data_IF_884332255863
#
_entry.id   IF_884332255863
#
_cell.length_a   1.000
_cell.length_b   1.000
_cell.length_c   1.000
_cell.angle_alpha   90.00
_cell.angle_beta   90.00
_cell.angle_gamma   90.00
#
_symmetry.space_group_name_H-M   'P 1'
#
loop_
_entity.id
_entity.type
_entity.pdbx_description
1 polymer ?
#
# COMPACT_ATOMS: atom_id res chain seq x y z
N UNK A 1 -2.62 -10.07 10.14
CA UNK A 1 -4.11 -10.30 10.26
C UNK A 1 -4.92 -11.00 10.87
N UNK A 2 -6.02 -9.87 11.47
CA UNK A 2 -7.10 -10.91 11.84
C UNK A 2 -8.05 -11.36 11.17
N UNK A 3 -8.61 -11.96 11.79
CA UNK A 3 -10.45 -12.04 11.08
C UNK A 3 -10.72 -11.25 10.85
N UNK A 4 -11.38 -10.45 11.21
CA UNK A 4 -11.95 -9.22 11.14
C UNK A 4 -11.74 -8.08 10.39
N UNK A 5 -10.06 -7.86 9.87
CA UNK A 5 -9.26 -7.50 9.56
C UNK A 5 -9.90 -8.04 7.19
N UNK A 6 -9.79 -9.18 7.30
CA UNK A 6 -10.35 -9.93 6.44
C UNK A 6 -11.48 -9.76 5.92
N UNK A 7 -12.60 -9.65 7.10
CA UNK A 7 -14.20 -9.45 6.29
C UNK A 7 -14.16 -7.73 6.45
N UNK A 8 -13.52 -7.16 6.50
CA UNK A 8 -13.97 -5.61 6.34
C UNK A 8 -13.09 -5.11 5.06
N UNK A 9 -12.10 -6.15 4.76
CA UNK A 9 -11.20 -5.72 3.42
C UNK A 9 -12.38 -6.83 2.30
N UNK A 10 -12.54 -7.85 2.45
CA UNK A 10 -13.50 -8.48 1.67
C UNK A 10 -15.15 -7.35 1.41
N UNK A 11 -15.30 -7.27 2.49
CA UNK A 11 -16.50 -6.86 2.06
C UNK A 11 -16.42 -5.28 1.08
N UNK A 12 -15.44 -4.31 1.65
CA UNK A 12 -15.48 -3.07 1.08
C UNK A 12 -14.92 -3.13 -0.32
N UNK A 13 -13.70 -4.15 -0.81
CA UNK A 13 -13.52 -4.86 -2.08
C UNK A 13 -14.97 -4.71 -3.13
N UNK A 14 -15.62 -5.84 -2.54
CA UNK A 14 -17.42 -6.20 -3.04
C UNK A 14 -18.00 -4.76 -3.34
N UNK A 15 -17.46 -3.71 -2.37
CA UNK A 15 -18.64 -2.62 -2.82
C UNK A 15 -19.73 -2.46 -1.30
N UNK A 16 -19.98 -3.57 -0.82
CA UNK A 16 -20.90 -4.05 -0.47
C UNK A 16 -21.05 -3.29 1.16
N UNK A 17 -22.54 -2.52 1.87
CA UNK A 17 -22.77 -2.44 2.92
C UNK A 17 -22.28 -3.92 3.78
N UNK A 18 -22.47 -3.58 5.35
CA UNK A 18 -22.57 -4.60 6.55
C UNK A 18 -23.91 -5.05 6.22
N UNK A 19 -24.98 -4.31 5.81
CA UNK A 19 -26.16 -4.92 5.68
C UNK A 19 -26.41 -5.91 4.43
N UNK A 20 -25.78 -5.49 3.38
CA UNK A 20 -25.97 -6.40 1.92
C UNK A 20 -25.49 -7.56 2.12
N UNK A 21 -23.71 -7.35 2.84
CA UNK A 21 -23.17 -8.36 3.39
C UNK A 21 -24.09 -9.44 4.50
N UNK A 22 -24.48 -9.24 5.28
CA UNK A 22 -25.31 -9.71 6.08
C UNK A 22 -26.56 -10.42 5.22
N UNK A 23 -27.17 -9.85 4.56
CA UNK A 23 -28.23 -10.58 3.54
C UNK A 23 -27.47 -11.40 2.72
N UNK A 24 -26.34 -11.54 2.07
CA UNK A 24 -25.78 -12.53 1.58
C UNK A 24 -25.31 -13.61 1.62
N UNK A 25 -25.03 -13.63 3.54
CA UNK A 25 -24.67 -14.61 4.12
C UNK A 25 -25.78 -14.97 5.00
N UNK A 26 -27.51 -14.84 5.02
CA UNK A 26 -27.92 -15.15 5.62
C UNK A 26 -27.95 -14.82 7.17
N UNK A 27 -27.22 -13.56 7.68
CA UNK A 27 -27.10 -13.06 9.23
C UNK A 27 -27.63 -11.82 9.52
N UNK A 28 -27.38 -11.06 10.46
CA UNK A 28 -27.83 -9.75 10.56
C UNK A 28 -26.79 -8.80 10.55
N UNK A 29 -26.76 -7.84 9.69
CA UNK A 29 -25.93 -6.85 10.02
C UNK A 29 -25.40 -6.13 11.35
N UNK A 30 -26.20 -6.65 12.22
CA UNK A 30 -25.55 -6.54 13.72
C UNK A 30 -24.57 -7.79 13.83
N UNK A 31 -24.63 -8.87 13.14
CA UNK A 31 -23.74 -9.90 13.53
C UNK A 31 -21.91 -9.52 12.63
N UNK A 32 -22.49 -9.20 11.34
CA UNK A 32 -21.48 -8.29 10.57
C UNK A 32 -19.94 -7.17 10.99
N UNK A 33 -21.26 -6.59 11.69
CA UNK A 33 -20.59 -5.29 12.70
C UNK A 33 -19.41 -6.08 13.63
N UNK A 34 -20.77 -7.03 14.82
CA UNK A 34 -19.13 -7.15 15.85
C UNK A 34 -18.22 -8.23 15.49
N UNK A 35 -18.30 -9.01 14.18
CA UNK A 35 -17.02 -9.34 13.68
C UNK A 35 -16.05 -7.92 12.87
N UNK A 36 -16.61 -7.57 12.61
CA UNK A 36 -15.66 -6.08 11.66
C UNK A 36 -15.11 -5.18 12.97
N UNK A 37 -15.87 -4.82 14.38
CA UNK A 37 -15.36 -4.35 15.38
C UNK A 37 -14.70 -5.12 16.18
N UNK A 38 -14.29 -6.59 16.15
CA UNK A 38 -13.73 -7.23 17.07
C UNK A 38 -14.74 -7.87 18.34
N UNK A 39 -15.80 -7.55 18.53
CA UNK A 39 -16.64 -7.52 19.71
C UNK A 39 -16.73 -9.32 19.48
N UNK A 40 -17.14 -9.92 18.91
CA UNK A 40 -16.90 -11.33 18.39
C UNK A 40 -16.12 -12.06 17.37
N UNK A 41 -14.98 -12.89 17.90
CA UNK A 41 -14.16 -13.30 16.95
C UNK A 41 -15.05 -14.43 15.97
N UNK A 42 -15.25 -14.37 14.38
CA UNK A 42 -15.74 -15.20 13.82
C UNK A 42 -14.83 -16.25 13.59
N UNK A 43 -15.22 -17.66 13.25
CA UNK A 43 -14.51 -18.72 12.94
C UNK A 43 -14.28 -18.75 11.90
N UNK A 44 -13.10 -19.52 11.87
CA UNK A 44 -12.45 -19.63 10.13
C UNK A 44 -13.62 -20.02 8.61
N UNK A 45 -14.77 -20.65 9.08
CA UNK A 45 -15.42 -21.12 8.38
C UNK A 45 -16.16 -19.67 7.69
N UNK A 46 -16.88 -18.63 8.66
CA UNK A 46 -17.69 -17.62 8.35
C UNK A 46 -16.74 -16.76 7.43
N UNK A 47 -15.16 -16.43 8.00
CA UNK A 47 -14.30 -15.89 7.07
C UNK A 47 -14.39 -16.34 5.46
N UNK A 48 -14.27 -17.67 5.25
CA UNK A 48 -14.61 -18.01 3.79
C UNK A 48 -15.43 -18.17 3.57
N UNK A 49 -16.99 -18.09 4.19
CA UNK A 49 -17.99 -17.52 3.50
C UNK A 49 -18.22 -16.05 2.98
N UNK A 50 -17.63 -14.90 4.30
CA UNK A 50 -17.36 -13.99 3.65
C UNK A 50 -17.20 -13.28 2.54
N UNK A 51 -16.24 -14.32 2.24
CA UNK A 51 -14.80 -14.02 1.00
C UNK A 51 -16.11 -14.29 -0.39
N UNK A 52 -16.37 -15.60 0.17
CA UNK A 52 -16.78 -16.37 -1.12
C UNK A 52 -18.51 -15.22 -1.32
N UNK A 53 -18.50 -14.93 -0.27
CA UNK A 53 -20.27 -13.89 -0.72
C UNK A 53 -19.60 -12.46 -1.18
N UNK A 54 -18.31 -12.40 -1.11
CA UNK A 54 -17.92 -11.16 -1.86
C UNK A 54 -17.28 -11.74 -2.97
N UNK A 55 -17.58 -12.76 -3.52
CA UNK A 55 -16.66 -13.25 -5.08
C UNK A 55 -15.56 -13.01 -5.35
N UNK A 56 -14.77 -13.12 -4.15
CA UNK A 56 -13.08 -13.31 -3.68
C UNK A 56 -12.91 -14.49 -3.38
N UNK A 57 -11.65 -14.75 -3.52
CA UNK A 57 -10.59 -15.87 -3.43
C UNK A 57 -9.75 -15.56 -1.98
N UNK A 58 -9.98 -16.27 -1.44
CA UNK A 58 -9.20 -16.24 0.37
C UNK A 58 -7.46 -17.38 -0.09
N UNK A 59 -6.37 -16.97 -0.39
CA UNK A 59 -5.29 -17.77 -0.40
C UNK A 59 -4.53 -17.40 0.47
N UNK A 60 -4.20 -18.00 1.36
CA UNK A 60 -3.75 -18.75 2.57
C UNK A 60 -2.20 -19.46 2.20
N UNK A 61 -0.77 -19.10 2.60
CA UNK A 61 0.33 -19.87 2.59
C UNK A 61 0.54 -20.16 4.14
N UNK A 62 1.07 -20.90 3.92
CA UNK A 62 2.15 -21.37 5.10
C UNK A 62 3.24 -21.59 4.74
N UNK A 63 4.13 -20.65 5.81
CA UNK A 63 5.76 -20.41 5.18
C UNK A 63 6.00 -20.40 6.78
N UNK A 64 7.46 -21.45 7.32
CA UNK A 64 8.05 -21.79 8.01
C UNK A 64 8.64 -20.39 8.55
N UNK A 65 8.80 -20.16 10.14
CA UNK A 65 8.75 -18.66 10.69
C UNK A 65 9.46 -17.76 10.40
N UNK A 66 10.68 -18.58 9.61
CA UNK A 66 11.85 -18.15 8.94
C UNK A 66 11.42 -17.32 7.54
N UNK A 67 10.85 -18.03 6.78
CA UNK A 67 10.23 -17.98 5.48
C UNK A 67 9.24 -16.97 5.28
N UNK A 68 7.82 -17.36 5.97
CA UNK A 68 6.83 -16.29 6.20
C UNK A 68 7.19 -14.59 6.91
N UNK A 69 8.69 -14.37 6.26
CA UNK A 69 9.39 -12.78 6.97
C UNK A 69 8.38 -12.07 5.51
N UNK A 70 8.23 -10.70 5.83
CA UNK A 70 7.83 -9.79 5.45
C UNK A 70 8.82 -9.46 3.33
N UNK A 71 10.09 -9.83 3.78
CA UNK A 71 10.76 -10.70 2.95
C UNK A 71 9.95 -11.06 1.55
N UNK A 72 9.27 -12.24 1.89
CA UNK A 72 8.71 -12.81 1.00
C UNK A 72 7.72 -11.95 0.37
N UNK A 73 6.66 -11.62 1.08
CA UNK A 73 5.59 -10.59 0.91
C UNK A 73 6.69 -9.60 -0.40
N UNK A 74 7.49 -8.80 0.46
CA UNK A 74 8.16 -7.33 -0.25
C UNK A 74 8.70 -8.26 -1.68
N UNK A 75 8.85 -9.31 -1.89
CA UNK A 75 9.34 -10.15 -3.26
C UNK A 75 8.01 -10.07 -3.77
N UNK A 76 7.43 -10.20 -3.66
CA UNK A 76 6.07 -10.87 -4.13
C UNK A 76 5.23 -9.68 -4.61
N UNK A 77 5.34 -8.51 -3.53
CA UNK A 77 4.77 -7.77 -4.39
C UNK A 77 5.30 -6.69 -5.19
N UNK A 78 7.10 -6.77 -5.63
CA UNK A 78 7.98 -6.04 -6.18
C UNK A 78 7.44 -7.32 -7.79
N UNK A 79 7.44 -8.30 -7.54
CA UNK A 79 6.95 -8.92 -9.05
C UNK A 79 6.05 -8.59 -9.64
N UNK A 80 4.76 -7.61 -9.03
CA UNK A 80 4.15 -6.83 -9.65
C UNK A 80 4.26 -5.52 -10.50
N UNK A 81 3.57 -5.18 -11.03
CA UNK A 81 3.50 -3.77 -11.46
C UNK A 81 3.38 -2.21 -10.57
N UNK A 82 3.80 -1.51 -11.13
CA UNK A 82 3.46 -0.59 -9.57
C UNK A 82 2.50 -0.17 -9.15
N UNK A 83 1.37 -0.07 -10.91
CA UNK A 83 0.03 0.46 -10.25
C UNK A 83 -0.98 -1.04 -9.86
N UNK A 84 -0.28 -2.13 -9.95
CA UNK A 84 -0.97 -3.41 -9.25
C UNK A 84 -1.10 -3.83 -7.86
N UNK A 85 0.60 -3.05 -7.63
CA UNK A 85 1.11 -3.02 -5.69
C UNK A 85 -0.55 -2.16 -5.40
N UNK A 86 -0.56 -0.71 -5.76
CA UNK A 86 -1.45 -0.08 -4.88
C UNK A 86 -3.03 0.02 -5.38
N UNK A 87 -3.48 -0.90 -6.43
CA UNK A 87 -4.80 -1.35 -6.72
C UNK A 87 -4.92 -2.52 -5.40
N UNK A 88 -3.89 -3.45 -5.41
CA UNK A 88 -3.78 -4.73 -4.71
C UNK A 88 -4.33 -4.21 -3.30
N UNK A 89 -3.25 -3.53 -2.78
CA UNK A 89 -3.31 -2.97 -1.67
C UNK A 89 -4.73 -2.39 -0.81
N UNK A 90 -5.18 -1.43 -1.77
CA UNK A 90 -6.39 -0.84 -1.59
C UNK A 90 -7.39 -1.91 -0.99
N UNK A 91 -8.35 -1.61 0.29
CA UNK A 91 -9.85 -1.74 0.51
C UNK A 91 -10.52 -1.14 0.54
N UNK A 92 -10.26 0.31 -0.06
CA UNK A 92 -11.25 1.47 -0.50
C UNK A 92 -11.58 1.29 -2.05
N UNK A 93 -12.62 1.99 -2.64
CA UNK A 93 -12.97 2.54 -3.73
C UNK A 93 -12.38 3.86 -4.70
N UNK A 94 -11.25 4.47 -3.77
CA UNK A 94 -10.38 5.44 -3.95
C UNK A 94 -9.76 4.72 -4.63
N UNK A 95 -9.57 5.67 -6.50
CA UNK A 95 -8.58 4.95 -7.39
C UNK A 95 -7.52 5.84 -7.27
N UNK A 96 -6.65 5.65 -5.98
CA UNK A 96 -4.92 6.39 -6.16
C UNK A 96 -4.57 6.32 -7.62
N UNK A 97 -4.63 5.54 -7.90
CA UNK A 97 -3.76 5.35 -9.18
C UNK A 97 -3.98 6.12 -10.84
N UNK A 98 -5.43 6.84 -10.60
CA UNK A 98 -6.48 7.78 -11.07
C UNK A 98 -5.62 8.88 -10.56
N UNK A 99 -5.63 9.28 -9.59
CA UNK A 99 -5.24 10.83 -8.72
C UNK A 99 -3.85 10.93 -8.95
N UNK A 100 -3.03 9.98 -9.22
CA UNK A 100 -1.59 10.38 -9.45
C UNK A 100 -1.31 9.94 -10.81
N UNK A 101 -2.12 9.54 -12.00
CA UNK A 101 -2.00 9.96 -13.02
C UNK A 101 -2.63 11.51 -13.57
N UNK A 102 -3.60 12.21 -12.91
CA UNK A 102 -4.18 13.57 -12.73
C UNK A 102 -2.85 14.81 -12.19
N UNK A 103 -2.40 14.14 -11.14
CA UNK A 103 -1.46 14.76 -10.60
C UNK A 103 -0.51 14.87 -12.05
N UNK A 104 -0.11 14.48 -12.63
CA UNK A 104 1.15 14.34 -13.90
C UNK A 104 0.65 14.84 -14.79
N UNK A 105 -0.68 14.53 -15.35
CA UNK A 105 -1.34 15.10 -16.42
C UNK A 105 -1.70 16.69 -16.43
N UNK A 106 -1.10 17.37 -15.27
CA UNK A 106 -1.38 18.54 -14.69
C UNK A 106 -0.31 18.98 -14.90
N UNK A 107 0.69 18.31 -14.68
CA UNK A 107 2.00 18.64 -14.68
C UNK A 107 2.83 18.99 -13.65
N UNK A 108 1.87 18.67 -12.33
CA UNK A 108 2.56 19.14 -11.03
C UNK A 108 4.21 18.33 -10.67
N UNK A 109 4.98 19.09 -9.91
CA UNK A 109 5.83 18.67 -9.08
C UNK A 109 5.49 18.36 -7.50
N UNK A 110 5.27 17.05 -7.62
CA UNK A 110 5.23 16.23 -6.41
C UNK A 110 6.05 15.14 -5.99
N UNK A 111 5.82 14.72 -5.04
CA UNK A 111 6.60 13.97 -4.41
C UNK A 111 5.75 12.58 -3.59
N UNK A 112 5.21 11.35 -3.84
CA UNK A 112 4.56 10.99 -3.00
C UNK A 112 5.06 10.47 -1.86
N UNK A 113 4.50 10.54 -0.83
CA UNK A 113 5.03 9.84 0.49
C UNK A 113 3.97 8.98 0.97
N UNK A 114 3.96 8.28 2.48
CA UNK A 114 3.38 7.81 3.64
C UNK A 114 2.83 6.18 2.58
N UNK A 115 1.93 5.56 3.33
CA UNK A 115 1.34 3.96 2.63
C UNK A 115 1.47 3.73 1.36
N UNK A 116 0.71 5.02 -0.19
CA UNK A 116 1.07 4.63 -1.31
C UNK A 116 2.11 4.84 -1.43
N UNK A 117 3.46 5.72 -1.05
CA UNK A 117 4.65 5.41 -1.13
C UNK A 117 5.61 4.14 -0.98
N UNK A 118 5.41 3.87 0.42
CA UNK A 118 5.35 2.13 0.78
C UNK A 118 5.00 1.08 0.19
N UNK A 119 3.71 1.35 -0.45
CA UNK A 119 3.03 0.49 -1.73
C UNK A 119 4.23 0.15 -2.82
N UNK A 120 4.37 1.44 -3.24
CA UNK A 120 5.56 1.85 -4.56
C UNK A 120 6.67 0.92 -4.35
N UNK A 121 7.32 1.58 -3.24
CA UNK A 121 8.61 0.09 -2.91
C UNK A 121 8.23 -1.05 -2.64
N UNK A 122 7.12 -1.73 -2.79
CA UNK A 122 6.32 -2.79 -2.69
C UNK A 122 6.54 -3.51 -1.16
N UNK A 123 6.31 -2.73 -0.42
CA UNK A 123 5.76 -3.25 0.94
C UNK A 123 4.34 -3.76 1.27
N UNK A 124 4.30 -4.60 1.76
CA UNK A 124 2.81 -5.36 1.79
C UNK A 124 1.78 -4.82 2.77
N UNK A 125 1.83 -3.61 2.33
CA UNK A 125 0.81 -2.76 3.66
C UNK A 125 -0.83 -3.00 3.38
N UNK A 126 -1.38 -3.37 3.89
CA UNK A 126 -3.03 -2.82 3.50
C UNK A 126 -3.01 -1.27 3.67
N UNK A 127 -3.37 -0.71 2.50
CA UNK A 127 -3.67 0.60 2.39
C UNK A 127 -5.18 0.88 3.52
N UNK A 128 -4.98 1.77 4.70
CA UNK A 128 -5.87 1.82 5.39
C UNK A 128 -7.37 2.68 4.91
N UNK A 129 -8.66 2.71 5.17
CA UNK A 129 -9.83 2.75 4.65
C UNK A 129 -9.95 4.37 5.17
N UNK A 130 -9.05 4.98 5.87
CA UNK A 130 -8.91 6.40 5.44
C UNK A 130 -7.64 7.07 4.97
N UNK A 131 -6.96 5.58 4.02
CA UNK A 131 -6.01 5.46 3.80
C UNK A 131 -5.91 7.09 2.29
N UNK A 132 -5.23 7.98 2.79
CA UNK A 132 -4.86 9.26 1.69
C UNK A 132 -3.83 8.76 0.68
N UNK A 133 -3.92 9.83 -0.38
CA UNK A 133 -2.63 10.00 -1.48
C UNK A 133 -2.00 10.62 -0.75
N UNK A 134 -0.87 10.65 -0.20
CA UNK A 134 -0.05 12.06 0.32
C UNK A 134 0.90 12.65 -0.39
N UNK A 135 0.81 13.81 -1.23
CA UNK A 135 1.65 14.48 -1.81
C UNK A 135 2.42 15.37 -1.32
N UNK A 136 3.78 15.62 -1.18
CA UNK A 136 4.59 16.67 -0.79
C UNK A 136 4.96 18.16 -2.07
N UNK A 137 4.00 19.09 -2.63
CA UNK A 137 3.82 19.39 -3.55
C UNK A 137 4.85 20.52 -3.81
N UNK A 138 5.86 21.02 -4.71
CA UNK A 138 6.70 22.22 -5.02
C UNK A 138 5.87 23.01 -4.45
N UNK A 139 6.49 23.80 -3.81
CA UNK A 139 5.94 25.47 -3.60
C UNK A 139 4.93 26.27 -3.96
N UNK A 140 6.00 26.57 -5.56
CA UNK A 140 5.37 27.26 -6.93
C UNK A 140 4.23 26.36 -7.15
N UNK A 141 4.23 25.28 -7.43
CA UNK A 141 2.70 24.40 -7.84
C UNK A 141 1.47 24.09 -6.38
N UNK A 142 1.97 24.70 -5.33
CA UNK A 142 0.76 24.49 -4.31
C UNK A 142 -0.56 25.28 -4.69
N UNK A 143 -1.01 26.38 -5.55
CA UNK A 143 -2.22 26.73 -5.36
C UNK A 143 -2.71 26.09 -6.79
N UNK A 144 -1.94 25.85 -8.02
CA UNK A 144 -2.41 25.13 -8.85
C UNK A 144 -2.61 22.99 -8.70
N UNK A 145 -2.34 23.01 -7.73
CA UNK A 145 -2.29 21.77 -6.94
C UNK A 145 -3.80 21.43 -6.68
N UNK A 146 -4.13 22.79 -5.58
CA UNK A 146 -5.22 22.82 -4.65
C UNK A 146 -6.82 23.05 -5.21
N UNK A 147 -6.00 24.07 -6.48
CA UNK A 147 -7.29 23.68 -7.75
C UNK A 147 -7.26 22.88 -8.70
N UNK A 148 -6.66 22.49 -8.60
CA UNK A 148 -7.03 20.74 -9.84
C UNK A 148 -7.31 19.58 -9.30
N UNK A 149 -6.07 19.25 -8.37
CA UNK A 149 -6.04 18.06 -8.03
C UNK A 149 -7.56 17.94 -6.80
N UNK A 150 -7.77 18.58 -5.98
CA UNK A 150 -8.49 18.56 -5.23
C UNK A 150 -10.17 18.85 -5.65
N UNK A 151 -9.82 19.64 -6.81
CA UNK A 151 -11.47 20.13 -7.62
C UNK A 151 -11.67 18.40 -8.19
N UNK A 152 -10.78 18.06 -9.07
CA UNK A 152 -11.15 17.03 -10.29
C UNK A 152 -11.15 15.70 -9.34
N UNK A 153 -10.77 15.79 -8.11
CA UNK A 153 -10.71 14.46 -7.40
C UNK A 153 -11.96 13.75 -7.03
N UNK A 154 -12.43 12.56 -6.94
CA UNK A 154 -13.87 11.98 -7.19
C UNK A 154 -13.77 11.88 -5.40
N UNK A 155 -12.67 12.10 -4.74
CA UNK A 155 -12.70 12.01 -3.15
C UNK A 155 -11.45 13.04 -2.76
N UNK A 156 -11.72 14.58 -3.01
CA UNK A 156 -10.51 15.05 -2.69
C UNK A 156 -10.33 15.35 -1.13
N UNK A 157 -10.97 14.72 0.15
CA UNK A 157 -10.87 14.72 1.39
C UNK A 157 -9.53 13.46 1.79
N UNK A 158 -9.38 12.32 0.60
CA UNK A 158 -8.91 11.35 0.52
C UNK A 158 -7.43 11.79 -0.17
N UNK A 159 -6.96 12.90 -1.00
CA UNK A 159 -5.54 13.78 -1.29
C UNK A 159 -5.14 14.63 -0.56
N UNK A 160 -4.46 14.66 -0.03
CA UNK A 160 -3.27 15.25 1.14
C UNK A 160 -2.52 16.51 0.45
N UNK A 161 -2.23 17.17 0.17
CA UNK A 161 -1.03 17.93 0.01
C UNK A 161 -0.57 18.78 1.04
N UNK A 162 0.70 18.65 1.66
CA UNK A 162 1.70 18.57 2.55
C UNK A 162 2.88 19.54 2.26
N UNK A 163 2.99 20.17 3.12
CA UNK A 163 4.06 20.86 2.75
C UNK A 163 5.61 20.29 3.25
N UNK A 164 5.68 19.90 4.47
CA UNK A 164 6.78 18.90 5.12
C UNK A 164 6.06 17.94 6.14
N UNK A 165 6.38 16.57 5.83
CA UNK A 165 5.94 15.50 6.80
C UNK A 165 6.87 15.91 7.54
N UNK A 166 6.34 15.30 8.77
CA UNK A 166 7.14 14.95 10.55
C UNK A 166 8.72 14.51 9.83
N UNK A 167 9.85 14.77 10.53
CA UNK A 167 11.08 15.01 10.20
C UNK A 167 11.68 15.41 8.94
N UNK A 168 10.90 15.71 8.32
CA UNK A 168 11.40 16.27 6.59
C UNK A 168 11.10 17.96 6.79
N UNK A 169 12.40 18.59 5.41
CA UNK A 169 12.41 19.84 5.69
C UNK A 169 11.64 20.23 4.42
N UNK A 170 10.35 19.28 3.27
CA UNK A 170 9.19 19.41 2.39
C UNK A 170 10.09 19.31 1.14
N UNK A 171 9.52 19.64 0.24
CA UNK A 171 9.83 19.15 -0.92
C UNK A 171 11.01 19.28 -1.65
N UNK A 172 12.13 20.09 -1.55
CA UNK A 172 13.42 20.18 -2.02
C UNK A 172 14.60 18.96 -0.73
N UNK A 173 14.02 18.88 -0.03
CA UNK A 173 14.78 17.66 0.78
C UNK A 173 14.42 16.52 0.08
N UNK A 174 13.25 15.64 -0.03
CA UNK A 174 12.54 14.97 -0.05
C UNK A 174 13.47 14.08 -1.85
N UNK A 175 13.12 15.76 -2.47
CA UNK A 175 13.41 15.26 -3.88
C UNK A 175 15.11 15.17 -4.32
N UNK A 176 15.97 15.17 -3.53
CA UNK A 176 17.45 14.54 -3.33
C UNK A 176 17.53 13.06 -3.46
N UNK A 177 16.77 12.65 -3.06
CA UNK A 177 16.73 10.97 -2.70
C UNK A 177 15.04 9.86 -3.46
N UNK A 178 14.30 11.31 -3.72
CA UNK A 178 13.13 10.59 -4.34
C UNK A 178 13.24 9.69 -5.58
N UNK A 179 12.30 8.62 -5.91
CA UNK A 179 12.42 7.76 -7.10
C UNK A 179 11.37 7.72 -8.09
N UNK A 180 11.77 7.49 -9.00
CA UNK A 180 10.93 7.35 -9.95
C UNK A 180 10.33 6.20 -10.43
N UNK A 181 8.54 6.04 -10.10
CA UNK A 181 8.08 4.85 -10.53
C UNK A 181 6.73 4.86 -11.26
N UNK A 182 6.83 4.54 -12.30
CA UNK A 182 5.90 4.17 -13.39
C UNK A 182 4.65 3.94 -12.53
N UNK A 183 3.48 4.34 -12.86
CA UNK A 183 2.30 3.97 -12.85
C UNK A 183 1.08 4.44 -13.56
N UNK A 184 0.05 3.55 -13.65
CA UNK A 184 -0.75 3.57 -15.24
C UNK A 184 -0.01 4.31 -16.14
N UNK A 185 1.43 4.06 -16.44
CA UNK A 185 1.73 4.67 -17.97
C UNK A 185 2.37 6.15 -17.56
N UNK A 186 2.37 6.70 -16.26
CA UNK A 186 2.77 8.15 -15.96
C UNK A 186 4.09 7.70 -14.76
N UNK A 187 4.87 9.00 -15.34
CA UNK A 187 6.27 8.59 -14.50
C UNK A 187 6.03 9.23 -12.90
N UNK A 188 5.84 9.01 -11.88
CA UNK A 188 5.44 9.54 -10.49
C UNK A 188 6.56 9.81 -9.76
N UNK A 189 7.07 10.89 -8.84
CA UNK A 189 8.14 10.82 -7.76
C UNK A 189 8.33 10.31 -7.10
N UNK A 190 8.52 9.57 -5.55
CA UNK A 190 8.09 8.58 -5.03
C UNK A 190 8.96 8.59 -3.87
N UNK A 191 9.16 9.28 -2.35
CA UNK A 191 10.03 9.46 -1.23
C UNK A 191 10.75 8.34 -1.59
N UNK A 192 12.21 8.72 -1.24
CA UNK A 192 13.35 7.86 -1.17
C UNK A 192 12.89 6.73 0.79
N UNK A 193 13.47 5.33 0.69
CA UNK A 193 13.50 4.06 1.39
C UNK A 193 14.11 5.38 2.91
N UNK A 194 15.07 6.22 2.76
CA UNK A 194 15.57 6.71 4.17
C UNK A 194 14.76 7.75 4.31
N UNK A 195 14.08 8.46 3.27
CA UNK A 195 13.26 9.64 4.11
C UNK A 195 11.47 8.77 4.23
N UNK A 196 11.28 7.72 4.12
CA UNK A 196 9.93 6.91 4.61
C UNK A 196 9.92 6.38 5.56
N UNK A 197 11.52 5.91 6.30
CA UNK A 197 11.59 5.86 7.54
C UNK A 197 11.89 6.93 8.78
N UNK A 198 12.55 8.24 8.28
CA UNK A 198 12.44 9.37 8.55
C UNK A 198 11.56 9.93 9.42
N UNK A 199 10.50 10.20 8.31
CA UNK A 199 8.96 10.54 8.90
C UNK A 199 8.17 9.08 9.67
N UNK A 200 8.24 7.95 9.16
CA UNK A 200 7.66 6.72 10.19
C UNK A 200 8.33 7.23 11.66
N UNK A 201 9.83 7.17 11.46
CA UNK A 201 10.19 7.46 13.17
C UNK A 201 9.74 8.35 14.15
N UNK A 202 9.43 9.67 12.90
CA UNK A 202 9.07 11.36 13.26
C UNK A 202 7.60 11.00 13.62
N UNK A 203 6.94 10.68 12.98
CA UNK A 203 5.27 10.47 13.29
C UNK A 203 4.83 9.31 14.11
N UNK A 204 4.31 9.66 15.39
CA UNK A 204 3.71 8.78 16.28
C UNK A 204 2.37 8.12 16.01
N UNK A 205 2.27 8.09 14.60
CA UNK A 205 0.80 7.35 14.07
C UNK A 205 0.86 5.98 14.19
N UNK A 206 0.17 4.93 14.17
CA UNK A 206 0.28 3.51 14.50
C UNK A 206 0.45 2.84 13.29
N UNK A 207 0.43 3.12 12.26
CA UNK A 207 1.19 2.48 11.00
C UNK A 207 2.88 3.15 10.88
N UNK A 208 3.26 3.60 11.94
CA UNK A 208 4.65 4.21 11.92
C UNK A 208 5.51 2.56 12.13
N UNK A 209 5.17 1.73 13.13
CA UNK A 209 5.52 0.15 13.30
C UNK A 209 5.57 -0.42 12.01
N UNK A 210 4.70 -0.48 11.41
CA UNK A 210 4.62 -1.21 10.22
C UNK A 210 6.00 -1.08 9.11
N UNK A 211 5.55 0.34 8.90
CA UNK A 211 6.84 1.25 8.24
C UNK A 211 8.41 0.50 8.49
N UNK A 212 8.39 0.68 10.10
CA UNK A 212 9.49 0.28 10.67
C UNK A 212 9.79 -1.10 10.24
N UNK A 213 8.58 -2.42 10.34
CA UNK A 213 9.19 -3.51 9.88
C UNK A 213 9.25 -4.00 8.29
N UNK A 214 8.40 -3.21 7.89
CA UNK A 214 9.13 -3.09 5.97
C UNK A 214 10.37 -3.01 5.89
N UNK A 215 10.65 -1.65 6.71
CA UNK A 215 12.11 -1.17 6.11
C UNK A 215 13.01 -2.39 7.04
N UNK A 216 13.00 -2.90 7.84
CA UNK A 216 14.05 -3.97 8.28
C UNK A 216 13.99 -4.80 7.52
N UNK A 217 12.47 -5.25 7.24
CA UNK A 217 12.73 -6.90 6.10
C UNK A 217 13.28 -6.34 4.58
N UNK A 218 13.35 -5.20 4.42
CA UNK A 218 13.92 -4.14 3.21
C UNK A 218 15.30 -4.72 2.97
N UNK A 219 15.87 -3.66 4.07
CA UNK A 219 17.44 -3.85 4.56
C UNK A 219 17.71 -5.20 4.90
N UNK A 220 17.20 -6.16 5.12
CA UNK A 220 17.79 -7.84 5.22
C UNK A 220 17.62 -8.02 3.82
N UNK A 221 16.75 -7.99 2.93
CA UNK A 221 17.30 -8.21 1.70
C UNK A 221 17.88 -7.76 0.68
N UNK A 222 18.49 -6.69 0.91
CA UNK A 222 19.68 -5.69 0.16
C UNK A 222 21.01 -6.28 0.81
N UNK A 223 20.99 -6.56 2.11
CA UNK A 223 22.19 -7.35 3.06
C UNK A 223 22.54 -8.57 2.43
N UNK A 224 21.57 -9.47 2.39
CA UNK A 224 21.79 -10.87 2.26
C UNK A 224 22.02 -11.16 0.61
N UNK A 225 22.35 -9.78 -0.71
CA UNK A 225 22.41 -10.33 -1.87
C UNK A 225 21.66 -11.31 -2.30
N UNK A 226 22.12 -11.63 -3.77
CA UNK A 226 20.63 -12.49 -4.71
C UNK A 226 21.25 -13.55 -4.23
N UNK A 227 20.21 -14.39 -3.49
CA UNK A 227 20.32 -15.84 -3.00
C UNK A 227 20.69 -16.93 -3.96
N UNK A 228 21.33 -18.06 -4.12
CA UNK A 228 21.73 -18.63 -4.96
C UNK A 228 21.12 -19.94 -4.22
N UNK A 229 19.88 -20.04 -4.13
CA UNK A 229 18.64 -21.47 -4.10
C UNK A 229 18.30 -22.37 -5.25
N UNK A 230 19.01 -23.41 -5.57
CA UNK A 230 19.05 -23.66 -7.03
C UNK A 230 17.13 -24.41 -7.06
N UNK A 231 16.41 -23.85 -6.23
CA UNK A 231 15.08 -25.34 -6.22
C UNK A 231 13.98 -24.41 -6.09
N UNK A 232 13.67 -22.98 -6.88
CA UNK A 232 12.14 -22.65 -7.04
C UNK A 232 11.65 -22.24 -8.55
N UNK A 233 10.47 -22.51 -8.20
CA UNK A 233 9.83 -22.36 -9.53
C UNK A 233 10.09 -21.26 -10.23
N UNK A 234 9.96 -21.55 -11.62
CA UNK A 234 10.70 -20.53 -12.86
C UNK A 234 10.03 -19.29 -12.70
N UNK A 235 8.68 -19.07 -12.11
CA UNK A 235 8.08 -17.81 -11.93
C UNK A 235 8.84 -16.55 -10.36
N UNK A 236 9.06 -18.04 -10.12
CA UNK A 236 9.67 -17.26 -8.82
C UNK A 236 11.15 -16.75 -9.27
N UNK A 237 11.88 -17.32 -9.76
CA UNK A 237 13.12 -17.18 -10.11
C UNK A 237 13.47 -15.50 -10.77
N UNK A 238 12.36 -15.26 -11.76
CA UNK A 238 11.35 -14.03 -12.97
C UNK A 238 11.69 -13.01 -11.67
N UNK A 239 10.52 -12.68 -10.91
CA UNK A 239 9.74 -12.29 -9.89
C UNK A 239 11.17 -11.98 -9.11
N UNK A 240 12.05 -12.60 -8.71
CA UNK A 240 13.44 -12.53 -7.66
C UNK A 240 14.44 -11.63 -8.31
N UNK A 241 14.72 -12.07 -9.71
CA UNK A 241 15.62 -11.07 -10.53
C UNK A 241 15.17 -9.89 -10.74
N UNK A 242 13.63 -9.07 -10.94
CA UNK A 242 13.07 -8.00 -11.33
C UNK A 242 13.48 -7.27 -9.72
N UNK A 243 12.81 -7.96 -8.59
CA UNK A 243 12.99 -7.32 -7.37
C UNK A 243 14.13 -7.08 -6.82
N UNK A 244 15.22 -7.76 -7.20
CA UNK A 244 17.09 -7.33 -7.13
C UNK A 244 17.20 -6.72 -7.95
N UNK A 245 16.91 -5.99 -9.07
CA UNK A 245 17.08 -5.29 -9.91
C UNK A 245 16.56 -3.91 -9.65
N UNK A 246 15.26 -4.13 -8.89
CA UNK A 246 14.82 -2.99 -8.75
C UNK A 246 15.05 -2.12 -7.32
N UNK A 247 15.42 -3.20 -6.24
CA UNK A 247 16.05 -2.91 -4.91
C UNK A 247 18.09 -2.41 -5.07
N UNK A 248 18.35 -2.78 -6.33
CA UNK A 248 19.81 -2.34 -6.75
C UNK A 248 19.55 -1.28 -7.47
N UNK A 249 18.64 -0.96 -7.73
CA UNK A 249 18.27 0.48 -8.28
C UNK A 249 18.08 1.63 -7.20
N UNK A 250 17.56 1.31 -6.03
CA UNK A 250 16.92 1.78 -4.63
C UNK A 250 18.34 2.64 -3.98
N UNK A 251 19.53 1.73 -4.25
CA UNK A 251 20.85 1.77 -3.43
C UNK A 251 21.71 2.67 -3.88
N UNK A 252 21.45 2.84 -4.98
CA UNK A 252 22.63 3.69 -5.47
C UNK A 252 22.04 5.56 -5.44
#
# INVERSE_FOLDING_TARGET
>A
MRARDIIVIARRRAGLTQQELGGRLGTSQVTVARWESGATEPKFEAVQEVVAACELDLTLGLATADEGSWTSLIYEQLGREPAERVRHLSCDRFDRVAALELVRAVGLRAIVVGEVAGALHGWPLILSDEGTLDLVVHPEDRALATETVLAASAAPDRVRLLDAPPGTYGFADLARAAIEATVGGSAVEVAGLVDLLRIALTDPAPYSQRFALALDATLQLTARGPSTTENKPPNLRVRRARADEWLARQIR
#
